data_IF_643405887915
#
_entry.id   IF_643405887915
#
_cell.length_a   1.000
_cell.length_b   1.000
_cell.length_c   1.000
_cell.angle_alpha   90.00
_cell.angle_beta   90.00
_cell.angle_gamma   90.00
#
_symmetry.space_group_name_H-M   'P 1'
#
loop_
_entity.id
_entity.type
_entity.pdbx_description
1 polymer ?
#
# COMPACT_ATOMS: atom_id res chain seq x y z
N UNK A 1 24.46 -7.66 -9.28
CA UNK A 1 22.95 -7.22 -8.70
C UNK A 1 21.49 -8.44 -8.15
N UNK A 2 21.77 -9.64 -8.56
CA UNK A 2 20.72 -10.36 -7.76
C UNK A 2 20.73 -11.07 -6.69
N UNK A 3 22.21 -11.05 -6.18
CA UNK A 3 22.49 -11.50 -5.00
C UNK A 3 22.34 -11.11 -3.59
N UNK A 4 22.48 -9.30 -4.06
CA UNK A 4 22.67 -8.61 -2.62
C UNK A 4 21.11 -8.57 -2.01
N UNK A 5 19.68 -8.06 -3.22
CA UNK A 5 18.42 -8.36 -2.57
C UNK A 5 18.01 -10.00 -1.48
N UNK A 6 19.01 -11.00 -2.29
CA UNK A 6 18.31 -12.19 -1.41
C UNK A 6 19.24 -11.89 -0.03
N UNK A 7 20.34 -11.99 -0.02
CA UNK A 7 20.55 -11.83 1.36
C UNK A 7 20.33 -10.80 2.10
N UNK A 8 19.66 -9.29 1.69
CA UNK A 8 18.49 -8.23 2.38
C UNK A 8 16.81 -9.39 3.15
N UNK A 9 16.71 -9.64 2.13
CA UNK A 9 15.25 -10.38 1.66
C UNK A 9 15.35 -11.21 3.46
N UNK A 10 16.57 -12.57 3.00
CA UNK A 10 17.31 -13.47 3.80
C UNK A 10 17.39 -13.05 5.22
N UNK A 11 17.81 -11.93 5.61
CA UNK A 11 17.94 -11.45 7.00
C UNK A 11 16.90 -10.21 7.08
N UNK A 12 15.83 -9.91 6.50
CA UNK A 12 14.42 -9.29 7.18
C UNK A 12 13.89 -10.36 7.37
N UNK A 13 13.82 -11.59 6.96
CA UNK A 13 13.21 -13.10 7.42
C UNK A 13 13.45 -13.46 8.31
N UNK A 14 14.63 -13.67 8.87
CA UNK A 14 15.14 -13.85 10.12
C UNK A 14 15.16 -12.67 11.16
N UNK A 15 15.31 -11.55 11.44
CA UNK A 15 14.51 -10.30 11.79
C UNK A 15 13.01 -11.21 12.23
N UNK A 16 12.08 -11.18 11.39
CA UNK A 16 10.91 -11.19 11.29
C UNK A 16 10.66 -12.55 12.30
N UNK A 17 11.61 -13.93 11.91
CA UNK A 17 11.41 -15.10 12.74
C UNK A 17 11.27 -14.54 14.22
N UNK A 18 12.65 -13.52 14.71
CA UNK A 18 13.10 -13.71 16.25
C UNK A 18 11.73 -12.61 16.87
N UNK A 19 10.96 -12.03 16.60
CA UNK A 19 10.24 -11.05 16.76
C UNK A 19 8.69 -11.03 15.69
N UNK A 20 8.04 -12.43 16.03
CA UNK A 20 6.98 -12.61 14.73
C UNK A 20 5.67 -11.27 15.07
N UNK A 21 5.38 -11.16 16.52
CA UNK A 21 4.35 -10.93 16.34
C UNK A 21 3.99 -8.90 16.55
N UNK A 22 4.64 -8.55 17.30
CA UNK A 22 5.30 -7.06 17.31
C UNK A 22 6.34 -6.05 16.48
N UNK A 23 7.15 -7.39 15.49
CA UNK A 23 8.49 -7.12 15.22
C UNK A 23 9.48 -6.31 15.86
N UNK A 24 10.56 -6.23 15.21
CA UNK A 24 11.66 -5.34 16.20
C UNK A 24 12.03 -4.15 16.63
N UNK A 25 10.69 -3.12 16.28
CA UNK A 25 10.69 -1.64 16.09
C UNK A 25 10.92 -1.28 14.90
N UNK A 26 10.08 0.25 14.93
CA UNK A 26 10.02 0.87 13.85
C UNK A 26 11.87 1.19 13.45
N UNK A 27 11.99 1.21 12.28
CA UNK A 27 13.70 2.01 12.10
C UNK A 27 14.87 0.53 12.55
N UNK A 28 14.64 -0.31 12.74
CA UNK A 28 15.30 -1.50 13.46
C UNK A 28 15.94 -2.05 12.25
N UNK A 29 15.36 -1.89 11.32
CA UNK A 29 15.77 -2.59 9.79
C UNK A 29 17.17 -2.24 9.39
N UNK A 30 17.38 -0.78 9.73
CA UNK A 30 18.57 0.36 9.00
C UNK A 30 19.99 -0.43 9.55
N UNK A 31 20.01 -0.44 11.39
CA UNK A 31 20.93 -1.12 11.86
C UNK A 31 21.44 -2.15 11.75
N UNK A 32 20.65 -3.22 11.78
CA UNK A 32 20.62 -4.77 11.69
C UNK A 32 21.42 -5.36 10.24
N UNK A 33 21.52 -4.65 9.45
CA UNK A 33 22.12 -5.08 8.57
C UNK A 33 23.39 -4.34 8.21
N UNK A 34 24.54 -5.36 8.09
CA UNK A 34 26.03 -4.68 7.84
C UNK A 34 25.86 -4.65 6.28
N UNK A 35 25.11 -4.66 5.43
CA UNK A 35 25.41 -4.52 4.33
C UNK A 35 24.09 -3.21 4.05
N UNK A 36 23.33 -2.88 4.60
CA UNK A 36 22.45 -1.84 4.86
C UNK A 36 23.04 -0.49 5.03
N UNK A 37 24.17 -1.19 6.14
CA UNK A 37 25.14 0.81 7.13
C UNK A 37 26.49 0.65 5.92
N UNK A 38 26.61 -0.59 4.78
CA UNK A 38 27.53 -0.39 4.90
C UNK A 38 27.71 0.16 3.13
N UNK A 39 26.71 0.50 2.62
CA UNK A 39 26.75 0.50 1.01
C UNK A 39 25.12 1.39 0.85
N UNK A 40 24.65 2.58 1.57
CA UNK A 40 23.36 3.60 1.30
C UNK A 40 22.62 3.16 0.26
N UNK A 41 23.29 2.73 -1.13
CA UNK A 41 23.09 2.70 -2.99
C UNK A 41 22.12 1.65 -2.43
N UNK A 42 22.40 0.15 -1.79
CA UNK A 42 21.49 -1.09 -1.77
C UNK A 42 20.37 -0.92 -0.46
N UNK A 43 20.51 0.33 0.47
CA UNK A 43 19.03 0.10 0.59
C UNK A 43 18.08 0.85 0.05
N UNK A 44 18.55 0.98 -1.44
CA UNK A 44 16.99 1.30 -2.40
C UNK A 44 16.44 -0.17 -2.77
N UNK A 45 16.97 -1.59 -2.23
CA UNK A 45 16.65 -2.78 -2.66
C UNK A 45 15.22 -3.37 -1.31
N UNK A 46 14.81 -2.28 -0.75
CA UNK A 46 13.52 -2.69 0.36
C UNK A 46 12.40 -3.04 -0.20
N UNK A 47 11.65 -4.14 0.05
CA UNK A 47 9.80 -4.39 -0.05
C UNK A 47 9.56 -4.22 1.07
N UNK A 48 8.57 -2.97 1.23
CA UNK A 48 7.95 -2.59 1.90
C UNK A 48 7.11 -3.57 2.36
N UNK A 49 6.79 -5.08 2.24
CA UNK A 49 6.20 -6.13 2.93
C UNK A 49 7.19 -6.34 4.36
N UNK A 50 8.73 -6.48 3.59
CA UNK A 50 9.51 -7.12 4.27
C UNK A 50 9.99 -6.09 5.08
N UNK A 51 10.01 -5.10 4.96
CA UNK A 51 10.13 -4.00 6.60
C UNK A 51 9.15 -3.65 7.43
N UNK A 52 7.98 -4.01 6.66
CA UNK A 52 6.45 -3.79 7.84
C UNK A 52 6.76 -5.19 8.33
N UNK A 53 6.91 -6.48 8.35
CA UNK A 53 7.06 -7.57 8.86
C UNK A 53 8.44 -8.23 10.04
N UNK A 54 9.92 -7.43 9.14
CA UNK A 54 10.84 -6.80 10.01
C UNK A 54 10.92 -5.98 11.55
N UNK A 55 9.78 -4.64 11.23
CA UNK A 55 9.84 -3.91 12.24
C UNK A 55 8.35 -3.98 13.19
N UNK A 56 7.23 -4.15 12.60
CA UNK A 56 5.90 -4.12 13.08
C UNK A 56 5.57 -5.64 13.09
N UNK A 57 5.89 -6.31 12.75
CA UNK A 57 5.85 -7.65 12.99
C UNK A 57 4.51 -8.22 12.06
N UNK A 58 3.76 -9.42 12.25
CA UNK A 58 2.37 -9.83 11.89
C UNK A 58 1.43 -8.78 11.97
N UNK A 59 1.45 -7.73 13.15
CA UNK A 59 0.26 -6.82 13.51
C UNK A 59 0.56 -6.23 12.06
N UNK A 60 1.71 -4.97 11.55
CA UNK A 60 2.39 -4.18 10.67
C UNK A 60 1.39 -5.06 9.59
N UNK A 61 1.66 -6.43 9.07
CA UNK A 61 1.05 -6.94 7.71
C UNK A 61 -0.28 -6.97 8.08
N UNK A 62 -0.96 -7.09 9.22
CA UNK A 62 -2.29 -7.36 9.34
C UNK A 62 -3.00 -5.99 9.10
N UNK A 63 -2.64 -4.51 9.48
CA UNK A 63 -3.22 -3.57 8.94
C UNK A 63 -2.72 -3.02 7.73
N UNK A 64 -1.29 -3.41 7.48
CA UNK A 64 -1.36 -3.05 5.69
C UNK A 64 -2.55 -3.94 4.65
N UNK A 65 -2.52 -5.20 4.77
CA UNK A 65 -3.52 -5.80 4.40
C UNK A 65 -5.31 -5.25 4.46
N UNK A 66 -5.13 -4.70 5.98
CA UNK A 66 -6.50 -4.11 5.76
C UNK A 66 -6.98 -2.92 5.45
N UNK A 67 -6.04 -2.04 5.64
CA UNK A 67 -5.78 -0.92 4.58
C UNK A 67 -5.98 -1.14 3.09
N UNK A 68 -5.72 -2.09 2.60
CA UNK A 68 -5.23 -2.09 1.22
C UNK A 68 -6.65 -2.95 0.73
N UNK A 69 -7.33 -3.76 1.46
CA UNK A 69 -8.43 -4.87 1.08
C UNK A 69 -9.94 -3.28 1.53
N UNK A 70 -9.58 -2.44 2.27
CA UNK A 70 -10.29 -1.37 2.62
C UNK A 70 -10.28 0.00 1.46
N UNK A 71 -9.25 0.22 1.15
CA UNK A 71 -9.16 0.89 -0.36
C UNK A 71 -9.96 0.29 -1.15
N UNK A 72 -9.55 -1.34 -1.72
CA UNK A 72 -10.18 -2.02 -2.76
C UNK A 72 -11.90 -1.70 -2.24
N UNK A 73 -12.39 -2.56 -1.13
CA UNK A 73 -13.67 -2.34 -0.25
C UNK A 73 -14.71 -0.64 -1.22
N UNK A 74 -13.75 0.51 -0.51
CA UNK A 74 -14.07 1.88 -0.96
C UNK A 74 -13.99 2.67 -1.93
N UNK A 75 -13.13 1.94 -3.22
CA UNK A 75 -13.55 1.86 -4.42
C UNK A 75 -14.93 1.35 -5.04
N UNK A 76 -14.66 0.07 -4.84
CA UNK A 76 -15.39 -0.38 -5.40
C UNK A 76 -17.06 -0.07 -5.25
N UNK A 77 -17.12 1.20 -4.85
CA UNK A 77 -17.96 1.72 -4.40
C UNK A 77 -18.70 2.96 -5.24
N UNK A 78 -17.74 3.18 -6.23
CA UNK A 78 -17.24 3.96 -7.17
C UNK A 78 -18.40 3.77 -8.47
N UNK A 79 -18.78 4.86 -9.35
CA UNK A 79 -19.50 4.46 -10.77
C UNK A 79 -18.26 3.30 -11.31
N UNK A 80 -18.90 2.78 -11.85
CA UNK A 80 -17.94 1.21 -12.95
C UNK A 80 -16.81 1.90 -13.54
N UNK A 81 -16.69 2.59 -13.92
CA UNK A 81 -15.00 2.99 -14.99
C UNK A 81 -14.72 3.75 -13.65
N UNK A 82 -15.13 4.64 -12.86
CA UNK A 82 -14.15 5.37 -11.28
C UNK A 82 -14.05 4.33 -10.70
N UNK A 83 -14.42 3.30 -10.41
CA UNK A 83 -13.91 2.03 -10.26
C UNK A 83 -12.84 1.30 -9.84
N UNK A 84 -13.06 0.99 -11.54
CA UNK A 84 -11.83 0.33 -11.90
C UNK A 84 -10.63 0.68 -12.26
N UNK A 85 -10.51 2.36 -12.84
CA UNK A 85 -9.31 2.94 -12.61
C UNK A 85 -8.71 3.60 -11.05
N UNK A 86 -9.59 3.36 -9.75
CA UNK A 86 -9.28 3.60 -8.63
C UNK A 86 -8.63 2.16 -7.92
N UNK A 87 -9.19 0.97 -8.48
CA UNK A 87 -8.30 -0.29 -8.18
C UNK A 87 -7.75 -0.71 -8.98
N UNK A 88 -7.61 -0.27 -10.29
CA UNK A 88 -6.19 -0.85 -10.86
C UNK A 88 -5.11 0.00 -10.40
N UNK A 89 -5.37 1.28 -9.91
CA UNK A 89 -4.23 2.04 -9.39
C UNK A 89 -3.73 1.85 -8.07
N UNK A 90 -4.67 1.59 -6.90
CA UNK A 90 -4.22 1.05 -6.22
C UNK A 90 -3.74 -0.10 -6.19
N UNK A 91 -4.09 -1.35 -6.49
CA UNK A 91 -3.09 -2.53 -7.03
C UNK A 91 -1.42 -2.14 -7.85
N UNK A 92 -1.96 -1.03 -9.11
CA UNK A 92 -0.77 -1.16 -9.36
C UNK A 92 0.40 -0.55 -8.34
N UNK A 93 0.11 0.46 -7.46
CA UNK A 93 0.64 1.05 -6.20
C UNK A 93 0.96 -0.01 -5.17
N UNK A 94 0.30 -0.65 -5.29
CA UNK A 94 0.61 -1.99 -3.61
C UNK A 94 1.66 -2.74 -4.13
N UNK A 95 1.74 -3.15 -5.56
CA UNK A 95 2.61 -4.17 -6.42
C UNK A 95 3.58 -3.21 -6.43
N UNK A 96 3.86 -1.79 -6.63
CA UNK A 96 5.11 -1.35 -7.11
C UNK A 96 5.88 -0.80 -5.52
N UNK A 97 5.23 -0.43 -5.10
CA UNK A 97 5.46 0.05 -3.41
C UNK A 97 6.17 -1.72 -2.36
N UNK A 98 5.81 -2.45 -2.75
CA UNK A 98 6.24 -4.56 -2.69
C UNK A 98 7.81 -4.64 -3.17
N UNK A 99 8.15 -3.38 -4.52
CA UNK A 99 9.62 -3.97 -4.96
C UNK A 99 10.33 -2.61 -4.86
N UNK A 100 9.56 -1.65 -4.29
CA UNK A 100 10.54 -0.16 -4.61
C UNK A 100 9.87 0.83 -3.04
N UNK A 101 11.13 1.18 -3.59
CA UNK A 101 10.90 2.78 -1.86
C UNK A 101 9.87 3.69 -1.96
N UNK A 102 8.76 3.61 -2.71
CA UNK A 102 7.69 4.33 -2.51
C UNK A 102 6.96 5.14 -1.35
N UNK A 103 7.33 4.83 -0.19
CA UNK A 103 6.79 4.46 1.25
C UNK A 103 7.70 6.38 1.41
N UNK A 104 8.86 6.19 0.99
CA UNK A 104 9.59 7.43 1.39
C UNK A 104 9.21 8.94 0.43
N UNK A 105 7.94 8.39 -0.06
CA UNK A 105 7.55 9.97 -0.93
C UNK A 105 6.25 9.88 -0.44
N UNK A 106 5.92 10.42 0.95
CA UNK A 106 4.54 10.62 1.07
C UNK A 106 3.37 11.08 0.23
N UNK A 107 3.98 12.43 -0.91
CA UNK A 107 3.58 12.44 -1.55
C UNK A 107 2.33 11.03 -2.61
N UNK A 108 3.05 10.16 -2.84
CA UNK A 108 2.50 9.24 -3.79
C UNK A 108 1.23 8.28 -2.72
N UNK A 109 1.76 8.43 -1.07
CA UNK A 109 0.17 7.87 -0.59
C UNK A 109 -0.99 8.77 -0.33
N UNK A 110 -0.53 10.31 -0.69
CA UNK A 110 -1.23 11.18 -0.60
C UNK A 110 -2.47 11.02 -2.00
N UNK A 111 -1.76 11.21 -2.88
CA UNK A 111 -2.42 10.74 -4.33
C UNK A 111 -3.23 9.85 -4.29
N UNK A 112 -2.52 8.45 -3.96
CA UNK A 112 -3.46 7.15 -3.60
C UNK A 112 -4.98 7.21 -3.24
N UNK A 113 -4.76 8.27 -1.68
CA UNK A 113 -6.21 8.71 -1.08
C UNK A 113 -6.64 9.42 -1.93
N UNK A 114 -6.09 10.56 -2.48
CA UNK A 114 -7.28 11.18 -3.46
C UNK A 114 -8.14 10.81 -4.37
N UNK A 115 -7.29 9.83 -4.79
CA UNK A 115 -8.19 8.77 -6.34
C UNK A 115 -9.28 7.87 -5.47
N UNK A 116 -8.96 7.55 -4.86
CA UNK A 116 -9.87 6.45 -3.71
C UNK A 116 -11.35 7.36 -3.43
N UNK A 117 -10.52 8.46 -2.81
CA UNK A 117 -11.83 9.73 -1.89
C UNK A 117 -12.62 9.78 -3.36
N UNK A 118 -12.19 10.35 -4.57
CA UNK A 118 -12.96 10.65 -5.51
C UNK A 118 -13.82 9.47 -6.25
N UNK A 119 -13.24 8.44 -6.10
CA UNK A 119 -14.09 7.11 -6.16
C UNK A 119 -15.43 7.13 -5.68
N UNK A 120 -14.78 7.12 -4.41
CA UNK A 120 -16.13 6.94 -3.28
C UNK A 120 -17.54 8.00 -3.10
N UNK A 121 -16.67 9.64 -3.17
CA UNK A 121 -17.60 10.36 -3.71
C UNK A 121 -18.47 10.64 -4.92
N UNK A 122 -17.78 9.89 -5.87
CA UNK A 122 -18.78 10.31 -7.28
C UNK A 122 -20.25 9.13 -7.04
N UNK A 123 -20.41 8.87 -6.24
CA UNK A 123 -21.21 7.36 -6.06
C UNK A 123 -22.78 8.14 -5.59
N UNK A 124 -22.41 9.07 -5.00
CA UNK A 124 -23.79 10.07 -4.56
C UNK A 124 -24.33 10.59 -6.18
N UNK A 125 -23.00 11.21 -6.41
CA UNK A 125 -23.45 12.31 -7.55
C UNK A 125 -24.88 11.46 -8.91
N UNK A 126 -23.83 9.96 -8.73
CA UNK A 126 -24.40 9.41 -9.96
C UNK A 126 -25.85 9.04 -9.60
N UNK A 127 -26.23 8.55 -8.34
CA UNK A 127 -27.66 8.49 -7.83
C UNK A 127 -28.49 9.16 -8.04
N UNK A 128 -28.34 10.34 -7.22
CA UNK A 128 -28.65 11.69 -7.48
C UNK A 128 -29.28 12.20 -8.99
N UNK A 129 -28.42 12.07 -9.60
CA UNK A 129 -28.73 12.43 -11.20
C UNK A 129 -29.43 11.83 -11.89
N UNK A 130 -29.74 10.03 -11.78
CA UNK A 130 -30.95 9.19 -12.37
C UNK A 130 -32.06 9.50 -11.77
N UNK A 131 -32.45 9.74 -10.24
CA UNK A 131 -33.07 9.95 -9.57
C UNK A 131 -33.85 11.36 -10.09
N UNK A 132 -33.15 12.53 -10.30
CA UNK A 132 -33.73 13.51 -10.45
C UNK A 132 -33.71 13.51 -12.46
N UNK A 133 -33.43 13.01 -12.94
CA UNK A 133 -33.72 12.64 -14.38
C UNK A 133 -35.17 11.60 -14.73
N UNK A 134 -35.87 10.82 -13.84
CA UNK A 134 -36.78 10.00 -13.46
C UNK A 134 -38.03 10.87 -13.29
N UNK A 135 -37.43 11.66 -12.35
CA UNK A 135 -38.57 13.08 -11.82
C UNK A 135 -39.27 13.28 -12.65
N UNK A 136 -38.49 14.34 -13.77
CA UNK A 136 -38.75 15.13 -14.90
C UNK A 136 -39.23 14.66 -15.91
N UNK A 137 -38.63 12.92 -16.24
CA UNK A 137 -39.27 12.44 -17.36
C UNK A 137 -40.84 11.83 -17.51
N UNK A 138 -41.25 12.38 -16.22
CA UNK A 138 -42.71 11.53 -15.70
C UNK A 138 -43.80 12.60 -15.96
N UNK A 139 -43.51 14.09 -16.52
CA UNK A 139 -44.36 14.64 -16.79
C UNK A 139 -44.29 15.06 -18.05
#
# INVERSE_FOLDING_TARGET
>A
MSSARHTLWSDALRLWATEPWFGSGAGSFTPSSELASSTPDLAAVHSLILQVGAELGAVGVVLLAALFLGGLLFAARGSPAVALIAITAWTALAVHSSIDHLEDFPIVGFMGGVILGWSGFNTHSSEDKERNDDFFGQK
#
